data_IF_145189954320
#
_entry.id   IF_145189954320
#
_cell.length_a   1.000
_cell.length_b   1.000
_cell.length_c   1.000
_cell.angle_alpha   90.00
_cell.angle_beta   90.00
_cell.angle_gamma   90.00
#
_symmetry.space_group_name_H-M   'P 1'
#
loop_
_entity.id
_entity.type
_entity.pdbx_description
1 polymer ?
#
# COMPACT_ATOMS: atom_id res chain seq x y z
N UNK A 1 0.45 -8.68 19.11
CA UNK A 1 0.16 -8.61 17.80
C UNK A 1 1.59 -7.92 17.47
N UNK A 2 2.34 -8.23 16.75
CA UNK A 2 3.38 -7.52 15.64
C UNK A 2 3.51 -6.55 15.89
N UNK A 3 3.02 -5.66 16.15
CA UNK A 3 2.82 -4.00 16.60
C UNK A 3 3.83 -3.77 18.00
N UNK A 4 3.55 -4.66 18.47
CA UNK A 4 4.07 -4.42 20.22
C UNK A 4 5.96 -4.88 20.14
N UNK A 5 6.00 -5.51 19.14
CA UNK A 5 7.21 -6.17 19.48
C UNK A 5 8.72 -5.09 18.98
N UNK A 6 8.47 -3.75 19.52
CA UNK A 6 9.41 -2.70 19.05
C UNK A 6 10.32 -3.15 17.81
N UNK A 7 9.24 -2.82 16.91
CA UNK A 7 9.92 -2.60 15.59
C UNK A 7 10.13 -0.65 15.02
N UNK A 8 11.09 -0.74 14.75
CA UNK A 8 11.35 0.48 14.30
C UNK A 8 10.62 1.36 12.79
N UNK A 9 10.02 0.14 12.36
CA UNK A 9 8.60 0.29 11.13
C UNK A 9 8.36 -0.68 10.91
N UNK A 10 6.76 -0.13 10.94
CA UNK A 10 6.10 -1.39 10.40
C UNK A 10 5.55 -0.81 8.83
N UNK A 11 5.87 -1.92 8.09
CA UNK A 11 5.40 -1.66 6.83
C UNK A 11 4.22 -2.75 6.54
N UNK A 12 3.38 -2.00 5.22
CA UNK A 12 2.50 -2.92 5.26
C UNK A 12 2.06 -2.08 3.50
N UNK A 13 2.37 -2.82 2.44
CA UNK A 13 1.75 -2.55 0.56
C UNK A 13 0.56 -2.30 0.29
N UNK A 14 0.03 -1.70 0.62
CA UNK A 14 -1.15 -1.53 -0.96
C UNK A 14 -1.12 -1.74 -2.08
N UNK A 15 0.14 -2.16 -2.76
CA UNK A 15 0.93 -1.80 -4.24
C UNK A 15 0.17 -1.62 -5.31
N UNK A 16 -1.22 -0.99 -5.45
CA UNK A 16 -1.94 -0.08 -6.37
C UNK A 16 -2.92 0.86 -6.08
N UNK A 17 -3.24 1.19 -7.08
CA UNK A 17 -4.68 1.98 -6.80
C UNK A 17 -5.74 0.96 -6.30
N UNK A 18 -7.16 1.83 -5.74
CA UNK A 18 -8.19 1.05 -5.56
C UNK A 18 -8.88 0.43 -6.63
N UNK A 19 -8.99 0.75 -8.08
CA UNK A 19 -9.69 0.13 -8.91
C UNK A 19 -8.81 -1.04 -9.75
N UNK A 20 -7.04 -1.03 -9.51
CA UNK A 20 -6.25 -2.22 -9.68
C UNK A 20 -5.94 -2.87 -8.91
N UNK A 21 -6.79 -3.05 -8.14
CA UNK A 21 -6.18 -4.38 -6.90
C UNK A 21 -6.82 -5.73 -7.20
N UNK A 22 -7.96 -5.85 -7.39
CA UNK A 22 -8.12 -7.51 -8.11
C UNK A 22 -7.69 -7.60 -9.83
N UNK A 23 -6.76 -7.10 -10.15
CA UNK A 23 -6.55 -7.18 -11.64
C UNK A 23 -5.04 -7.33 -10.87
N UNK A 24 -4.29 -6.72 -9.85
CA UNK A 24 -2.90 -6.49 -9.57
C UNK A 24 -2.45 -7.49 -8.35
N UNK A 25 -3.45 -7.87 -7.44
CA UNK A 25 -3.12 -8.52 -6.65
C UNK A 25 -4.12 -9.76 -6.07
N UNK A 26 -3.49 -10.59 -5.35
CA UNK A 26 -4.61 -12.01 -4.68
C UNK A 26 -6.01 -11.70 -4.67
N UNK A 27 -6.95 -12.17 -4.99
CA UNK A 27 -8.53 -11.82 -4.63
C UNK A 27 -8.84 -11.54 -3.17
N UNK A 28 -7.95 -12.30 -2.51
CA UNK A 28 -8.14 -11.97 -0.63
C UNK A 28 -7.79 -10.57 -0.36
N UNK A 29 -6.97 -10.25 -1.06
CA UNK A 29 -6.62 -9.29 -1.08
C UNK A 29 -7.49 -7.76 -1.31
N UNK A 30 -7.91 -6.61 -0.59
CA UNK A 30 -8.16 -5.44 -0.88
C UNK A 30 -7.85 -4.22 0.05
N UNK A 31 -7.65 -3.04 -0.89
CA UNK A 31 -6.90 -1.80 -0.87
C UNK A 31 -7.66 -1.59 1.11
N UNK A 32 -9.00 -1.47 1.03
CA UNK A 32 -9.45 -0.47 2.50
C UNK A 32 -8.78 -1.62 3.85
N UNK A 33 -8.70 -3.04 3.35
CA UNK A 33 -7.95 -3.77 4.44
C UNK A 33 -6.77 -3.70 4.50
N UNK A 34 -5.60 -3.24 3.72
CA UNK A 34 -4.14 -2.99 3.85
C UNK A 34 -4.31 -1.52 4.45
N UNK A 35 -5.40 -0.52 3.65
CA UNK A 35 -5.02 0.66 5.15
C UNK A 35 -5.21 0.40 6.72
N UNK A 36 -6.99 -0.03 6.61
CA UNK A 36 -6.94 -0.90 7.93
C UNK A 36 -5.40 -1.79 8.87
N UNK A 37 -5.28 -2.24 8.35
CA UNK A 37 -3.97 -2.85 9.07
C UNK A 37 -2.80 -1.91 9.57
N UNK A 38 -2.35 -0.58 8.35
CA UNK A 38 -1.91 0.62 8.93
C UNK A 38 -2.55 1.35 10.20
N UNK A 39 -3.73 1.62 9.99
CA UNK A 39 -4.45 2.28 10.65
C UNK A 39 -4.61 1.65 12.29
N UNK A 40 -4.57 0.27 12.38
CA UNK A 40 -4.47 -0.30 13.53
C UNK A 40 -3.34 -0.54 13.93
N UNK A 41 -2.04 -0.39 13.56
CA UNK A 41 -0.98 -0.06 13.61
C UNK A 41 -0.37 1.20 14.49
N UNK A 42 -1.16 2.41 13.77
CA UNK A 42 -1.05 3.93 14.27
C UNK A 42 -2.18 3.80 15.48
N UNK A 43 -2.75 2.93 16.28
CA UNK A 43 -4.17 3.04 16.94
C UNK A 43 -3.35 2.61 18.17
N UNK A 44 -2.59 1.21 17.70
CA UNK A 44 -1.93 0.54 19.30
C UNK A 44 -0.16 1.62 19.36
N UNK A 45 0.58 1.86 18.67
CA UNK A 45 1.16 2.70 18.78
C UNK A 45 1.92 4.35 17.78
N UNK A 46 1.28 5.17 18.02
CA UNK A 46 0.83 6.37 17.43
C UNK A 46 2.28 6.76 16.58
N UNK A 47 3.35 6.63 17.58
CA UNK A 47 4.81 7.08 17.72
C UNK A 47 5.63 5.53 16.89
N UNK A 48 5.25 4.50 16.19
CA UNK A 48 5.41 3.63 15.19
C UNK A 48 5.31 4.51 13.49
N UNK A 49 6.93 4.15 13.39
CA UNK A 49 7.00 4.37 11.63
C UNK A 49 6.07 4.25 10.95
N UNK A 50 4.89 3.68 10.12
CA UNK A 50 4.77 3.14 9.14
C UNK A 50 4.49 3.48 7.78
N UNK A 51 5.09 2.69 7.05
CA UNK A 51 5.42 2.43 5.22
C UNK A 51 4.58 1.79 4.69
N UNK A 52 4.13 2.26 3.24
CA UNK A 52 3.30 1.39 2.41
C UNK A 52 4.34 1.99 0.85
N UNK A 53 3.88 0.89 0.08
CA UNK A 53 4.48 0.85 -1.17
C UNK A 53 3.13 1.06 -2.65
N UNK A 54 3.60 1.53 -3.83
CA UNK A 54 2.78 1.49 -4.57
C UNK A 54 3.71 1.26 -5.98
N UNK A 55 3.42 0.41 -6.63
CA UNK A 55 3.88 0.19 -7.94
C UNK A 55 3.17 0.61 -9.28
N UNK A 56 4.05 1.47 -9.70
CA UNK A 56 3.39 2.21 -10.87
C UNK A 56 4.00 1.67 -12.58
N UNK A 57 3.07 2.18 -13.57
CA UNK A 57 3.05 1.47 -15.02
C UNK A 57 2.39 -0.47 -14.65
N UNK A 58 1.07 0.04 -14.26
CA UNK A 58 -0.04 -0.89 -13.89
C UNK A 58 -0.87 -0.68 -14.48
N UNK A 59 -1.31 0.19 -15.55
CA UNK A 59 -2.52 0.95 -16.11
C UNK A 59 -3.29 2.00 -15.63
N UNK A 60 -2.55 2.47 -13.83
CA UNK A 60 -3.42 3.59 -13.28
C UNK A 60 -2.84 4.62 -13.83
N UNK A 61 -4.08 5.80 -13.59
CA UNK A 61 -3.83 6.86 -14.08
C UNK A 61 -2.76 8.11 -13.13
N UNK A 62 -2.25 8.62 -13.54
CA UNK A 62 -1.59 10.08 -12.27
C UNK A 62 -2.91 10.59 -11.00
N UNK A 63 -3.98 10.80 -12.01
CA UNK A 63 -5.75 10.97 -11.17
C UNK A 63 -5.62 9.83 -9.54
N UNK A 64 -5.74 8.96 -9.91
CA UNK A 64 -5.92 7.69 -9.24
C UNK A 64 -4.43 7.59 -8.35
N UNK A 65 -3.21 7.56 -8.65
CA UNK A 65 -1.74 7.56 -8.10
C UNK A 65 -2.13 8.88 -6.88
N UNK A 66 -2.68 9.90 -7.23
CA UNK A 66 -2.74 11.39 -5.99
C UNK A 66 -3.63 10.94 -5.44
N UNK A 67 -4.93 10.31 -5.58
CA UNK A 67 -6.11 10.26 -4.23
C UNK A 67 -5.92 9.05 -3.63
N UNK A 68 -5.02 8.09 -3.97
CA UNK A 68 -4.91 7.03 -3.46
C UNK A 68 -3.74 7.41 -2.39
N UNK A 69 -2.62 8.07 -2.04
CA UNK A 69 -1.25 9.47 -1.54
C UNK A 69 -2.49 9.72 -0.75
N UNK A 70 -3.42 10.53 -1.36
CA UNK A 70 -4.53 11.12 -0.03
C UNK A 70 -4.90 10.19 0.57
N UNK A 71 -5.59 9.27 0.50
CA UNK A 71 -6.26 8.29 1.47
C UNK A 71 -5.15 7.57 1.96
N UNK A 72 -4.38 7.20 1.78
CA UNK A 72 -2.76 6.34 2.54
C UNK A 72 -2.36 7.57 3.41
N UNK A 73 -2.35 9.05 3.03
CA UNK A 73 -2.12 9.83 4.15
C UNK A 73 -3.69 10.50 5.05
N UNK A 74 -4.56 10.58 4.75
CA UNK A 74 -5.33 11.11 5.35
C UNK A 74 -6.36 9.91 6.63
N UNK A 75 -6.71 8.79 5.54
CA UNK A 75 -7.26 7.47 6.47
C UNK A 75 -6.33 7.28 7.52
N UNK A 76 -4.89 6.70 7.17
CA UNK A 76 -3.90 5.62 7.82
C UNK A 76 -2.84 6.01 8.77
N UNK A 77 -2.56 7.46 8.48
CA UNK A 77 -1.41 8.97 8.80
C UNK A 77 0.11 7.86 8.07
N UNK A 78 0.19 7.24 6.78
CA UNK A 78 1.73 6.74 7.23
C UNK A 78 2.18 7.79 6.79
N UNK A 79 3.68 7.60 7.59
CA UNK A 79 5.11 8.64 7.34
C UNK A 79 6.01 7.79 6.14
N UNK A 80 5.59 6.89 5.76
CA UNK A 80 6.62 7.05 4.42
C UNK A 80 5.73 6.09 3.34
N UNK A 81 6.02 6.95 2.25
CA UNK A 81 5.40 5.69 0.69
C UNK A 81 6.80 5.69 -0.34
N UNK A 82 6.93 4.89 -0.51
CA UNK A 82 7.47 4.63 -1.81
C UNK A 82 6.93 4.14 -3.09
N UNK A 83 7.24 4.65 -4.49
CA UNK A 83 6.89 4.74 -5.07
C UNK A 83 7.70 3.73 -6.66
N UNK A 84 7.75 2.53 -7.00
CA UNK A 84 8.18 2.21 -7.85
C UNK A 84 8.08 2.03 -9.03
N UNK A 85 8.85 1.63 -10.27
CA UNK A 85 8.13 1.31 -11.42
C UNK A 85 7.70 -0.49 -11.46
N UNK A 86 7.03 -1.18 -12.21
CA UNK A 86 6.51 -2.48 -12.17
C UNK A 86 7.31 -2.60 -12.91
N UNK A 87 8.33 -3.63 -12.89
CA UNK A 87 9.07 -4.14 -13.17
C UNK A 87 8.79 -6.05 -13.71
N UNK A 88 7.98 -6.54 -14.74
CA UNK A 88 7.51 -8.04 -15.03
C UNK A 88 8.58 -8.90 -14.41
N UNK A 89 8.50 -9.59 -14.17
CA UNK A 89 8.94 -10.79 -13.43
C UNK A 89 9.25 -11.62 -14.84
N UNK A 90 8.17 -12.08 -14.99
CA UNK A 90 8.07 -13.06 -16.53
C UNK A 90 7.00 -13.13 -17.68
N UNK A 91 6.89 -13.02 -18.62
CA UNK A 91 5.98 -13.09 -19.63
C UNK A 91 4.58 -13.57 -19.41
N UNK A 92 4.52 -14.71 -18.33
CA UNK A 92 3.59 -14.72 -17.89
C UNK A 92 2.94 -13.97 -16.48
N UNK A 93 3.49 -13.18 -16.17
CA UNK A 93 2.75 -12.24 -15.22
C UNK A 93 2.01 -11.30 -16.10
N UNK A 94 1.46 -10.00 -15.38
CA UNK A 94 0.47 -8.71 -16.04
C UNK A 94 1.23 -8.00 -17.27
N UNK A 95 0.81 -8.03 -18.26
CA UNK A 95 1.24 -7.70 -19.11
C UNK A 95 0.46 -6.11 -19.24
N UNK A 96 1.43 -5.03 -18.96
CA UNK A 96 1.19 -3.95 -18.91
C UNK A 96 2.18 -2.98 -19.62
#
# INVERSE_FOLDING_TARGET
TIVKSNLDVYAHNVETVKELQTHVRDHRANFDQSLNVLIYAKEINPNLITKTSLMLGLGETNEQVRETMRQIRTRANVDCLTLGQYMQPTRRHLKV
#
